data_IF_686034558992
#
_entry.id   IF_686034558992
#
_cell.length_a   1.000
_cell.length_b   1.000
_cell.length_c   1.000
_cell.angle_alpha   90.00
_cell.angle_beta   90.00
_cell.angle_gamma   90.00
#
_symmetry.space_group_name_H-M   'P 1'
#
loop_
_entity.id
_entity.type
_entity.pdbx_description
1 polymer ?
#
# COMPACT_ATOMS: atom_id res chain seq x y z
N UNK A 1 -29.43 18.74 7.30
CA UNK A 1 -29.20 17.35 7.10
C UNK A 1 -27.73 17.00 6.93
N UNK A 2 -27.06 17.47 7.97
CA UNK A 2 -25.23 17.74 7.97
C UNK A 2 -24.64 16.04 8.56
N UNK A 3 -24.45 15.50 7.76
CA UNK A 3 -24.20 14.59 8.19
C UNK A 3 -22.09 14.18 8.59
N UNK A 4 -22.13 14.34 9.87
CA UNK A 4 -20.71 14.62 10.12
C UNK A 4 -19.90 13.23 9.93
N UNK A 5 -18.87 13.17 9.03
CA UNK A 5 -18.35 11.79 9.14
C UNK A 5 -17.33 11.46 9.70
N UNK A 6 -17.54 10.67 11.22
CA UNK A 6 -16.83 10.36 11.87
C UNK A 6 -16.60 8.97 11.39
N UNK A 7 -16.33 8.47 10.58
CA UNK A 7 -15.60 6.86 10.48
C UNK A 7 -14.63 6.19 11.70
N UNK A 8 -15.95 5.67 12.04
CA UNK A 8 -15.66 4.37 12.79
C UNK A 8 -16.04 3.67 11.87
N UNK A 9 -15.67 2.63 11.69
CA UNK A 9 -16.50 1.36 10.87
C UNK A 9 -17.09 0.74 12.13
N UNK A 10 -18.61 0.10 12.23
CA UNK A 10 -19.21 -0.34 13.18
C UNK A 10 -18.28 -1.70 14.09
N UNK A 11 -18.14 -0.97 15.40
CA UNK A 11 -17.00 -2.36 15.85
C UNK A 11 -18.46 -3.51 16.24
N UNK A 12 -17.45 -4.58 15.94
CA UNK A 12 -18.35 -5.60 15.74
C UNK A 12 -17.80 -6.43 17.78
N UNK A 13 -18.36 -6.44 18.55
CA UNK A 13 -18.65 -6.54 19.73
C UNK A 13 -17.55 -8.23 19.84
N UNK A 14 -16.50 -8.25 20.78
CA UNK A 14 -15.88 -9.43 20.84
C UNK A 14 -16.44 -10.18 22.21
N UNK A 15 -17.70 -10.07 22.27
CA UNK A 15 -18.22 -10.27 23.54
C UNK A 15 -18.79 -12.05 22.72
N UNK A 16 -19.44 -11.91 21.62
CA UNK A 16 -19.77 -13.20 20.90
C UNK A 16 -18.98 -13.91 19.95
N UNK A 17 -17.43 -14.73 20.17
CA UNK A 17 -17.25 -15.26 19.27
C UNK A 17 -17.97 -15.95 17.87
N UNK A 18 -18.88 -16.27 18.21
CA UNK A 18 -19.75 -17.14 17.17
C UNK A 18 -20.39 -16.30 16.43
N UNK A 19 -20.79 -14.60 16.32
CA UNK A 19 -21.15 -14.17 15.12
C UNK A 19 -19.87 -14.09 14.61
N UNK A 20 -18.66 -14.52 14.34
CA UNK A 20 -17.17 -14.35 13.92
C UNK A 20 -17.31 -15.56 12.53
N UNK A 21 -17.77 -16.82 13.15
CA UNK A 21 -18.40 -17.68 12.50
C UNK A 21 -18.66 -17.81 10.71
N UNK A 22 -19.62 -16.94 10.83
CA UNK A 22 -20.65 -16.83 9.40
C UNK A 22 -20.65 -15.35 8.69
N UNK A 23 -19.70 -14.25 8.94
CA UNK A 23 -19.54 -13.39 8.15
C UNK A 23 -18.16 -13.25 7.63
N UNK A 24 -17.92 -12.44 6.28
CA UNK A 24 -16.75 -12.19 6.04
C UNK A 24 -16.63 -10.90 6.10
N UNK A 25 -15.47 -10.45 6.63
CA UNK A 25 -15.16 -9.12 6.88
C UNK A 25 -14.46 -8.05 5.15
N UNK A 26 -14.34 -6.90 5.39
CA UNK A 26 -13.97 -6.55 4.08
C UNK A 26 -13.31 -5.47 5.03
N UNK A 27 -11.73 -5.26 5.07
CA UNK A 27 -11.05 -3.93 6.18
C UNK A 27 -10.04 -4.24 5.73
N UNK A 28 -9.91 -2.34 5.46
CA UNK A 28 -8.71 -1.68 5.26
C UNK A 28 -7.11 -1.66 6.33
N UNK A 29 -7.95 -2.11 7.27
CA UNK A 29 -6.51 -2.56 8.69
C UNK A 29 -6.48 -3.86 8.54
N UNK A 30 -5.58 -4.60 7.63
CA UNK A 30 -5.75 -5.77 7.65
C UNK A 30 -4.96 -5.98 8.21
N UNK A 31 -4.38 -5.96 9.68
CA UNK A 31 -3.34 -6.66 10.60
C UNK A 31 -3.85 -7.68 11.22
N UNK A 32 -2.98 -9.26 11.08
CA UNK A 32 -2.99 -10.45 11.60
C UNK A 32 -3.28 -10.81 12.98
N UNK A 33 -2.32 -9.28 13.73
CA UNK A 33 -2.32 -9.23 15.16
C UNK A 33 -3.71 -8.78 15.89
N UNK A 34 -4.34 -8.05 15.25
CA UNK A 34 -6.08 -6.89 15.90
C UNK A 34 -6.98 -7.99 14.77
N UNK A 35 -6.82 -8.92 15.35
CA UNK A 35 -7.69 -9.99 14.96
C UNK A 35 -8.17 -10.43 13.64
N UNK A 36 -7.35 -9.25 12.82
CA UNK A 36 -7.82 -9.90 10.79
C UNK A 36 -7.24 -11.25 10.41
N UNK A 37 -8.15 -12.06 10.18
CA UNK A 37 -8.19 -13.87 9.92
C UNK A 37 -8.43 -13.67 8.00
N UNK A 38 -6.83 -14.37 7.58
CA UNK A 38 -6.22 -13.67 6.13
C UNK A 38 -7.85 -15.21 5.36
N UNK A 39 -7.55 -15.93 6.04
CA UNK A 39 -8.65 -17.06 5.22
C UNK A 39 -10.39 -16.69 5.35
N UNK A 40 -10.57 -15.73 6.39
CA UNK A 40 -11.58 -15.50 6.46
C UNK A 40 -12.18 -14.11 6.19
N UNK A 41 -11.10 -13.12 6.18
CA UNK A 41 -11.35 -11.38 6.00
C UNK A 41 -10.83 -11.62 4.71
N UNK A 42 -10.99 -9.81 4.02
CA UNK A 42 -11.19 -9.78 3.07
C UNK A 42 -10.43 -8.22 3.15
N UNK A 43 -8.91 -8.04 2.80
CA UNK A 43 -8.05 -6.83 2.75
C UNK A 43 -8.26 -6.10 1.49
N UNK A 44 -8.90 -4.98 1.82
CA UNK A 44 -9.48 -3.64 1.12
C UNK A 44 -8.52 -2.44 1.01
N UNK A 45 -7.98 -2.31 -0.19
CA UNK A 45 -6.58 -1.37 -0.60
C UNK A 45 -7.45 0.25 -0.06
N UNK A 46 -6.36 0.62 0.48
CA UNK A 46 -6.70 2.12 0.76
C UNK A 46 -6.45 2.80 -0.52
N UNK A 47 -7.18 3.69 -1.03
CA UNK A 47 -6.96 4.72 -2.83
C UNK A 47 -7.28 6.12 -2.05
N UNK A 48 -6.03 6.74 -2.22
CA UNK A 48 -6.26 8.36 -2.41
C UNK A 48 -6.77 8.86 -3.70
N UNK A 49 -7.92 9.43 -3.28
CA UNK A 49 -8.41 9.69 -3.97
C UNK A 49 -9.22 11.42 -4.32
N UNK A 50 -8.33 11.77 -5.13
CA UNK A 50 -8.65 13.59 -5.54
C UNK A 50 -10.20 13.68 -5.73
N UNK A 51 -10.90 14.87 -5.31
CA UNK A 51 -12.25 15.46 -5.36
C UNK A 51 -12.81 15.49 -6.96
N UNK A 52 -13.64 15.03 -7.14
CA UNK A 52 -14.50 14.86 -8.49
C UNK A 52 -13.15 13.97 -9.58
N UNK A 53 -12.61 13.41 -9.08
CA UNK A 53 -12.14 12.05 -10.19
C UNK A 53 -12.14 10.66 -9.13
N UNK A 54 -11.43 9.67 -10.32
CA UNK A 54 -11.19 7.95 -9.71
C UNK A 54 -10.42 7.73 -9.57
N UNK A 55 -9.42 8.33 -9.13
CA UNK A 55 -7.71 8.30 -8.89
C UNK A 55 -7.17 9.39 -9.11
N UNK A 56 -5.62 9.28 -8.55
CA UNK A 56 -4.58 10.32 -9.30
C UNK A 56 -4.33 10.38 -10.37
N UNK A 57 -3.56 11.71 -10.69
CA UNK A 57 -3.34 11.89 -12.20
C UNK A 57 -2.23 10.83 -12.60
N UNK A 58 -2.19 10.68 -13.64
CA UNK A 58 -1.19 10.05 -14.24
C UNK A 58 0.20 10.78 -14.61
N UNK A 59 1.06 10.58 -13.93
CA UNK A 59 2.49 11.58 -13.73
C UNK A 59 3.63 10.26 -13.39
N UNK A 60 3.12 9.42 -13.82
CA UNK A 60 4.71 8.51 -13.99
C UNK A 60 5.61 8.48 -14.78
N UNK A 61 6.90 8.53 -14.56
CA UNK A 61 7.81 9.02 -15.12
C UNK A 61 8.28 7.24 -15.31
N UNK A 62 8.63 7.06 -16.89
CA UNK A 62 9.68 5.49 -17.29
C UNK A 62 10.89 5.29 -16.23
N UNK A 63 11.20 4.08 -15.71
CA UNK A 63 11.96 3.70 -15.15
C UNK A 63 13.29 4.52 -15.37
N UNK A 64 13.62 4.87 -16.19
CA UNK A 64 15.13 5.15 -16.68
C UNK A 64 15.02 6.86 -16.29
N UNK A 65 13.92 7.14 -16.13
CA UNK A 65 14.22 8.97 -16.19
C UNK A 65 13.45 9.32 -14.37
N UNK A 66 13.75 8.33 -13.69
CA UNK A 66 13.22 8.10 -12.27
C UNK A 66 14.29 8.64 -11.51
N UNK A 67 14.76 9.98 -11.33
CA UNK A 67 16.00 10.51 -10.52
C UNK A 67 16.09 10.28 -9.04
N UNK A 68 14.92 9.99 -8.23
CA UNK A 68 15.04 9.71 -6.96
C UNK A 68 15.15 8.57 -6.83
N UNK A 69 15.82 7.97 -5.66
CA UNK A 69 16.25 6.93 -5.59
C UNK A 69 14.96 6.02 -5.04
N UNK A 70 15.09 6.78 -3.62
CA UNK A 70 14.04 5.67 -3.05
C UNK A 70 12.94 7.31 -1.64
N UNK A 71 11.93 7.26 -1.83
CA UNK A 71 10.93 8.12 -0.93
C UNK A 71 10.05 8.20 -0.59
N UNK A 72 10.23 8.38 0.52
CA UNK A 72 8.77 8.46 1.69
C UNK A 72 8.10 10.71 2.02
N UNK A 73 7.24 10.41 1.76
CA UNK A 73 6.41 11.60 2.86
C UNK A 73 5.12 11.35 3.67
N UNK A 74 4.93 11.95 4.86
CA UNK A 74 3.85 11.78 5.57
C UNK A 74 3.97 11.84 7.18
N UNK A 75 3.39 11.53 7.74
CA UNK A 75 3.49 11.79 9.41
C UNK A 75 3.93 10.96 10.32
N UNK A 76 3.98 11.43 10.98
CA UNK A 76 5.11 10.65 12.30
C UNK A 76 4.16 9.54 13.24
N UNK A 77 3.01 8.73 12.21
CA UNK A 77 1.97 7.80 13.12
C UNK A 77 2.62 6.58 13.45
N UNK A 78 2.50 5.99 14.56
CA UNK A 78 3.07 4.49 14.88
C UNK A 78 4.46 4.41 14.67
N UNK A 79 4.75 3.28 15.45
CA UNK A 79 6.74 3.10 15.49
C UNK A 79 7.16 3.21 14.69
N UNK A 80 6.69 2.20 13.41
CA UNK A 80 7.72 1.82 12.78
C UNK A 80 7.82 3.10 11.89
N UNK A 81 7.17 4.23 11.69
CA UNK A 81 7.57 6.02 10.68
C UNK A 81 8.70 6.61 11.91
N UNK A 82 8.26 6.34 13.31
CA UNK A 82 9.72 6.84 14.16
C UNK A 82 10.46 6.82 13.86
N UNK A 83 11.05 5.46 13.78
CA UNK A 83 12.28 4.83 13.26
C UNK A 83 12.50 5.26 12.13
N UNK A 84 11.61 5.40 11.51
CA UNK A 84 12.49 5.50 9.86
C UNK A 84 12.61 7.50 9.59
N UNK A 85 12.33 7.82 10.66
CA UNK A 85 12.34 9.24 10.71
C UNK A 85 13.63 9.30 11.72
N UNK A 86 13.92 8.59 12.44
CA UNK A 86 14.97 8.51 12.75
C UNK A 86 16.18 8.04 12.23
N UNK A 87 16.07 7.51 11.41
CA UNK A 87 17.11 6.64 10.59
C UNK A 87 17.11 7.36 9.19
N UNK A 88 16.24 7.87 8.28
CA UNK A 88 16.28 8.50 7.38
C UNK A 88 15.67 10.02 6.88
N UNK A 89 15.43 10.65 8.02
CA UNK A 89 14.26 11.72 7.47
C UNK A 89 15.44 13.37 7.26
N UNK A 90 15.17 13.40 5.64
CA UNK A 90 16.62 14.92 5.25
C UNK A 90 18.15 14.21 5.64
N UNK A 91 18.50 13.36 5.75
CA UNK A 91 19.73 12.40 5.92
C UNK A 91 20.46 11.93 4.57
N UNK A 92 19.74 11.64 3.93
CA UNK A 92 20.41 11.28 2.48
C UNK A 92 19.41 11.93 1.05
N UNK A 93 20.40 11.74 0.20
CA UNK A 93 20.31 12.72 -1.17
C UNK A 93 19.02 11.67 -2.23
N UNK A 94 20.44 10.34 -1.86
CA UNK A 94 19.11 9.59 -2.87
C UNK A 94 18.00 9.12 -2.01
N UNK A 95 17.76 8.67 -0.91
CA UNK A 95 16.47 8.15 -0.30
C UNK A 95 15.67 9.54 0.74
N UNK A 96 15.26 9.52 -0.03
CA UNK A 96 14.60 10.67 0.35
C UNK A 96 13.67 11.10 1.29
N UNK A 97 13.40 11.10 2.79
CA UNK A 97 12.47 11.16 3.84
C UNK A 97 11.68 12.12 4.40
N UNK A 98 10.92 13.38 4.33
CA UNK A 98 10.24 13.94 4.47
C UNK A 98 9.03 13.84 6.05
N UNK A 99 8.73 14.47 6.28
CA UNK A 99 7.28 14.17 7.20
C UNK A 99 6.34 14.92 6.62
N UNK A 100 6.01 16.25 6.68
CA UNK A 100 5.21 16.81 5.94
C UNK A 100 6.13 17.64 4.91
N UNK A 101 5.34 17.78 3.69
CA UNK A 101 5.48 18.63 2.51
C UNK A 101 4.80 19.76 2.50
N UNK A 102 5.17 20.83 2.36
CA UNK A 102 4.98 21.79 1.34
C UNK A 102 3.73 22.13 0.89
N UNK A 103 2.93 21.87 0.55
CA UNK A 103 1.82 21.67 -0.56
C UNK A 103 2.40 22.74 -1.39
N UNK A 104 2.50 23.89 -1.06
CA UNK A 104 2.32 25.22 -2.24
C UNK A 104 3.91 25.11 -2.96
N UNK A 105 4.72 24.14 -2.78
CA UNK A 105 5.79 24.64 -3.44
C UNK A 105 6.13 23.12 -3.56
N UNK A 106 5.70 22.01 -3.34
CA UNK A 106 5.94 20.64 -3.95
C UNK A 106 4.75 19.75 -4.23
N UNK A 107 4.59 19.00 -5.19
CA UNK A 107 3.90 17.69 -6.05
C UNK A 107 4.04 16.72 -5.25
N UNK A 108 3.16 16.02 -4.50
CA UNK A 108 3.60 15.09 -4.11
C UNK A 108 3.97 13.82 -4.85
N UNK A 109 2.57 13.88 -5.79
CA UNK A 109 2.40 12.94 -7.40
C UNK A 109 3.87 12.58 -7.90
N UNK A 110 4.08 14.28 -8.09
CA UNK A 110 5.28 14.22 -8.74
C UNK A 110 6.33 13.73 -8.31
N UNK A 111 6.87 13.98 -7.10
CA UNK A 111 7.68 13.13 -6.13
C UNK A 111 7.71 11.39 -6.27
N UNK A 112 6.66 10.91 -5.99
CA UNK A 112 6.28 9.24 -6.39
C UNK A 112 6.55 9.04 -7.64
N UNK A 113 6.27 9.83 -8.70
CA UNK A 113 6.11 9.93 -9.92
C UNK A 113 7.65 9.74 -10.65
N UNK A 114 8.67 10.20 -9.86
CA UNK A 114 10.02 10.29 -9.87
C UNK A 114 10.72 9.53 -9.28
N UNK A 115 10.21 8.19 -8.40
CA UNK A 115 10.27 7.69 -7.59
C UNK A 115 10.96 6.57 -8.22
N UNK A 116 11.83 5.50 -8.09
CA UNK A 116 12.19 4.25 -8.09
C UNK A 116 11.50 3.28 -7.45
N UNK A 117 11.89 3.64 -6.28
CA UNK A 117 10.93 3.14 -5.03
C UNK A 117 10.63 3.78 -4.15
N UNK A 118 9.12 3.42 -3.94
CA UNK A 118 8.55 4.15 -2.51
C UNK A 118 7.97 3.43 -1.29
N UNK A 119 8.48 3.80 -0.38
CA UNK A 119 8.99 3.74 1.05
C UNK A 119 7.25 3.73 1.60
N UNK A 120 6.88 2.48 2.19
CA UNK A 120 5.32 2.09 2.07
C UNK A 120 5.24 1.81 4.03
N UNK A 121 5.96 2.59 4.73
CA UNK A 121 6.03 1.82 6.37
C UNK A 121 4.43 1.67 7.03
N UNK A 122 3.63 1.34 7.32
CA UNK A 122 3.01 1.09 8.08
C UNK A 122 2.76 2.48 9.17
N UNK A 123 1.76 2.95 9.54
CA UNK A 123 1.00 3.91 10.83
C UNK A 123 0.91 3.39 11.87
N UNK A 124 -0.45 3.99 12.21
CA UNK A 124 -1.02 3.05 13.47
C UNK A 124 -1.64 2.22 12.99
N UNK A 125 -1.77 2.64 12.08
CA UNK A 125 -2.95 1.55 10.93
C UNK A 125 -1.47 0.63 10.39
N UNK A 126 -1.90 -0.80 9.83
CA UNK A 126 -1.20 -1.57 8.99
C UNK A 126 -1.01 -0.63 7.35
N UNK A 127 -2.73 -0.43 6.87
CA UNK A 127 -3.16 0.03 5.37
C UNK A 127 -2.38 1.48 5.58
N UNK A 128 -2.06 1.71 4.43
CA UNK A 128 -1.59 3.13 4.07
C UNK A 128 -2.17 3.47 1.99
N UNK A 129 -2.81 4.32 2.03
CA UNK A 129 -2.88 5.03 0.64
C UNK A 129 -1.53 4.71 -0.33
N UNK A 130 -0.35 4.92 0.86
CA UNK A 130 0.79 4.80 -0.55
C UNK A 130 1.14 3.57 -1.07
N UNK A 131 0.71 2.68 -0.67
CA UNK A 131 1.13 1.37 -1.45
C UNK A 131 0.40 1.19 -2.74
N UNK A 132 -1.02 2.38 -3.03
CA UNK A 132 -1.95 1.79 -3.99
C UNK A 132 -1.04 2.77 -4.85
N UNK A 133 -0.97 4.35 -3.84
CA UNK A 133 0.09 5.37 -5.24
C UNK A 133 0.80 4.70 -5.63
N UNK A 134 1.61 4.73 -5.08
CA UNK A 134 3.43 3.60 -5.52
C UNK A 134 3.09 3.18 -6.80
N UNK A 135 2.01 1.66 -6.76
CA UNK A 135 1.50 0.76 -7.61
C UNK A 135 1.08 1.58 -9.08
N UNK A 136 0.22 2.73 -8.76
CA UNK A 136 -0.33 3.83 -9.71
C UNK A 136 0.44 4.21 -10.28
N UNK A 137 1.32 4.90 -10.04
CA UNK A 137 2.62 5.69 -10.49
C UNK A 137 3.98 4.76 -10.95
N UNK A 138 3.72 3.74 -10.79
CA UNK A 138 4.93 2.83 -11.64
C UNK A 138 6.19 2.40 -10.36
N UNK A 139 5.61 3.38 -9.24
CA UNK A 139 7.26 3.13 -8.04
C UNK A 139 7.08 1.78 -7.41
N UNK A 140 8.02 1.01 -7.34
CA UNK A 140 8.19 0.12 -6.82
C UNK A 140 7.72 0.27 -5.52
N UNK A 141 6.79 -0.54 -4.84
CA UNK A 141 6.78 -0.36 -3.77
C UNK A 141 7.48 -0.78 -2.35
N UNK A 142 7.65 -0.20 -1.53
CA UNK A 142 8.46 -1.05 -0.47
C UNK A 142 8.02 -1.54 0.70
N UNK A 143 7.48 -2.26 1.22
CA UNK A 143 6.19 -2.50 2.12
C UNK A 143 7.58 -2.71 3.74
N UNK A 144 7.26 -1.91 4.77
CA UNK A 144 7.69 -1.99 5.60
C UNK A 144 6.71 -2.31 6.84
N UNK A 145 6.25 -3.35 7.18
CA UNK A 145 5.28 -3.35 8.59
C UNK A 145 5.41 -5.03 9.08
N UNK A 146 4.83 -4.81 10.04
CA UNK A 146 4.41 -6.49 10.58
C UNK A 146 3.13 -6.81 10.42
N UNK A 147 3.17 -7.94 10.88
CA UNK A 147 1.62 -8.56 10.44
C UNK A 147 0.46 -8.24 9.48
N UNK A 148 0.88 -7.31 8.20
CA UNK A 148 0.23 -6.92 6.78
C UNK A 148 -0.40 -7.90 6.58
N UNK A 149 -1.50 -8.35 6.28
CA UNK A 149 -1.75 -8.98 4.96
C UNK A 149 -2.22 -7.94 3.72
N UNK A 150 -1.75 -8.32 2.50
CA UNK A 150 -1.26 -7.22 1.74
C UNK A 150 -2.69 -7.30 0.83
N UNK A 151 -3.53 -6.22 0.41
CA UNK A 151 -4.20 -6.46 -0.40
C UNK A 151 -4.31 -7.28 -1.59
N UNK A 152 -5.45 -8.27 -1.81
CA UNK A 152 -5.39 -9.10 -2.72
C UNK A 152 -4.20 -10.15 -3.07
N UNK A 153 -3.86 -10.32 -1.89
CA UNK A 153 -2.56 -11.69 -2.02
C UNK A 153 -2.72 -13.02 -1.77
N UNK A 154 -4.62 -13.17 -2.13
CA UNK A 154 -5.22 -14.71 -2.51
C UNK A 154 -4.41 -14.87 -4.06
N UNK A 155 -4.18 -13.58 -4.87
CA UNK A 155 -4.65 -13.86 -5.94
C UNK A 155 -2.88 -12.92 -6.78
N UNK A 156 -2.75 -11.98 -6.03
CA UNK A 156 -1.64 -11.63 -6.50
C UNK A 156 -0.27 -11.76 -5.25
N UNK A 157 0.92 -12.29 -6.32
CA UNK A 157 2.34 -12.77 -5.55
C UNK A 157 3.41 -11.50 -5.27
N UNK A 158 2.85 -10.53 -4.18
CA UNK A 158 3.21 -9.44 -4.02
C UNK A 158 5.26 -9.30 -4.56
N UNK A 159 5.47 -10.32 -4.08
CA UNK A 159 7.52 -10.90 -3.94
C UNK A 159 7.77 -10.63 -5.54
N UNK A 160 6.98 -10.73 -6.55
CA UNK A 160 6.92 -10.59 -7.95
C UNK A 160 7.33 -8.86 -8.11
N UNK A 161 6.75 -8.02 -7.33
CA UNK A 161 6.62 -6.86 -7.71
C UNK A 161 6.93 -5.38 -6.92
N UNK A 162 7.12 -6.27 -5.74
CA UNK A 162 7.38 -4.96 -4.33
C UNK A 162 8.64 -6.24 -4.06
N UNK A 163 8.99 -4.78 -3.01
CA UNK A 163 9.85 -5.75 -1.93
C UNK A 163 9.41 -5.02 -0.64
N UNK A 164 9.66 -6.34 0.17
CA UNK A 164 9.58 -6.32 1.61
C UNK A 164 10.54 -6.05 2.31
N UNK A 165 10.83 -5.28 3.30
CA UNK A 165 11.88 -4.91 4.38
C UNK A 165 11.19 -4.89 5.64
N UNK A 166 11.70 -5.64 6.53
CA UNK A 166 11.83 -5.96 7.87
C UNK A 166 11.60 -4.60 8.93
N UNK A 167 11.21 -4.40 9.80
CA UNK A 167 11.58 -3.01 10.49
C UNK A 167 12.84 -2.89 11.14
N UNK A 168 13.53 -3.81 11.50
CA UNK A 168 14.60 -4.01 12.06
C UNK A 168 15.40 -3.75 11.14
N UNK A 169 14.73 -3.94 9.89
CA UNK A 169 16.02 -3.39 8.95
C UNK A 169 16.16 -1.85 8.40
N UNK A 170 15.08 -1.41 9.18
CA UNK A 170 15.12 0.65 8.56
C UNK A 170 16.32 0.67 7.91
N UNK A 171 17.18 0.78 9.04
CA UNK A 171 18.62 1.24 9.16
C UNK A 171 19.25 1.17 7.66
N UNK A 172 19.38 -0.31 7.29
CA UNK A 172 19.96 -1.20 5.97
C UNK A 172 19.12 -0.61 4.43
N UNK A 173 18.16 0.25 4.79
CA UNK A 173 17.29 0.47 3.26
C UNK A 173 18.14 0.67 2.28
N UNK A 174 19.24 1.81 2.29
CA UNK A 174 19.90 1.67 1.09
C UNK A 174 20.73 0.79 0.89
N UNK A 175 21.45 -0.06 1.56
CA UNK A 175 21.98 -1.19 1.41
C UNK A 175 20.91 -2.79 0.58
N UNK A 176 20.24 -2.49 1.31
CA UNK A 176 19.23 -3.48 1.15
C UNK A 176 18.71 -3.35 -1.07
N UNK A 177 17.88 -1.78 -0.69
CA UNK A 177 17.78 -1.41 -2.59
C UNK A 177 18.83 -1.55 -3.14
N UNK A 178 20.07 -1.32 -2.88
CA UNK A 178 21.07 -1.35 -3.93
C UNK A 178 22.14 -2.25 -3.92
N UNK A 179 21.36 -3.21 -3.40
CA UNK A 179 21.91 -4.60 -3.64
C UNK A 179 20.70 -5.43 -5.19
N UNK A 180 19.35 -4.79 -4.89
CA UNK A 180 18.63 -5.03 -6.29
C UNK A 180 19.27 -4.78 -7.63
N UNK A 181 19.90 -5.53 -8.44
CA UNK A 181 20.19 -5.06 -9.97
C UNK A 181 19.41 -4.57 -10.43
N UNK A 182 19.44 -3.79 -11.55
CA UNK A 182 19.48 -2.88 -12.63
C UNK A 182 17.96 -3.62 -13.31
N UNK A 183 18.60 -4.60 -13.46
CA UNK A 183 17.60 -6.06 -14.44
C UNK A 183 16.66 -6.73 -13.76
N UNK A 184 16.62 -6.67 -12.21
CA UNK A 184 16.00 -6.65 -11.43
C UNK A 184 14.86 -5.96 -11.23
N UNK A 185 14.87 -4.41 -10.79
CA UNK A 185 14.73 -3.76 -10.76
C UNK A 185 13.49 -2.87 -11.39
N UNK A 186 13.65 -3.34 -13.27
CA UNK A 186 13.03 -3.34 -14.23
C UNK A 186 11.76 -4.22 -14.23
N UNK A 187 12.40 -5.88 -14.21
CA UNK A 187 11.31 -6.82 -13.94
C UNK A 187 10.23 -6.27 -12.41
N UNK A 188 10.89 -5.94 -11.73
CA UNK A 188 9.59 -5.30 -10.65
C UNK A 188 8.76 -4.43 -11.54
N UNK A 189 9.32 -3.22 -11.35
CA UNK A 189 8.34 -2.04 -12.27
C UNK A 189 7.84 -2.42 -13.12
N UNK A 190 8.46 -3.41 -14.57
CA UNK A 190 7.51 -3.81 -15.40
C UNK A 190 5.84 -4.38 -14.52
N UNK A 191 6.01 -5.20 -13.64
CA UNK A 191 5.02 -6.24 -12.91
C UNK A 191 4.15 -5.30 -12.08
N UNK A 192 4.55 -4.26 -11.55
CA UNK A 192 4.01 -2.95 -11.01
C UNK A 192 2.79 -2.39 -12.28
N UNK A 193 3.48 -1.56 -13.21
CA UNK A 193 2.46 -1.45 -14.30
C UNK A 193 1.51 -2.64 -14.60
N UNK A 194 2.04 -3.97 -14.56
CA UNK A 194 1.23 -4.75 -14.90
C UNK A 194 -0.27 -5.18 -14.03
N UNK A 195 0.24 -4.91 -13.05
CA UNK A 195 -1.01 -5.21 -12.03
C UNK A 195 -1.71 -3.75 -11.59
N UNK A 196 -1.40 -2.34 -12.04
CA UNK A 196 -2.09 -1.62 -11.65
C UNK A 196 -3.50 -1.27 -12.09
N UNK A 197 -3.57 -2.28 -13.02
CA UNK A 197 -5.14 -2.56 -13.29
C UNK A 197 -6.10 -3.04 -12.00
N UNK A 198 -5.64 -3.69 -11.46
CA UNK A 198 -6.16 -4.24 -10.55
C UNK A 198 -6.30 -3.22 -9.26
N UNK A 199 -5.23 -2.16 -8.96
CA UNK A 199 -5.66 -1.19 -7.92
C UNK A 199 -5.97 0.45 -8.79
N UNK A 200 -6.71 0.44 -9.99
CA UNK A 200 -8.07 1.38 -10.44
C UNK A 200 -8.87 1.18 -10.30
N UNK A 201 -9.91 2.48 -10.07
CA UNK A 201 -11.30 2.62 -9.98
C UNK A 201 -11.91 3.14 -10.93
N UNK A 202 -13.24 2.16 -11.51
CA UNK A 202 -13.50 2.80 -12.69
C UNK A 202 -14.89 2.96 -12.49
N UNK A 203 -15.70 3.74 -13.03
CA UNK A 203 -17.05 3.92 -13.43
C UNK A 203 -17.29 4.07 -15.09
N UNK A 204 -18.31 3.33 -15.33
CA UNK A 204 -18.84 1.99 -14.57
C UNK A 204 -17.32 1.06 -14.50
N UNK A 205 -17.36 -0.07 -13.40
CA UNK A 205 -16.68 -1.28 -13.42
C UNK A 205 -15.64 -2.01 -14.49
N UNK A 206 -14.81 -2.06 -14.32
CA UNK A 206 -14.01 -2.64 -15.73
C UNK A 206 -13.58 -3.99 -15.41
N UNK A 207 -13.73 -5.24 -15.93
CA UNK A 207 -12.96 -6.37 -15.76
C UNK A 207 -11.62 -6.31 -14.80
N UNK A 208 -11.30 -6.69 -13.99
CA UNK A 208 -9.74 -7.11 -13.77
C UNK A 208 -9.65 -6.00 -12.50
N UNK A 209 -10.58 -4.72 -12.58
CA UNK A 209 -10.50 -3.32 -11.55
C UNK A 209 -10.26 -3.89 -9.97
N UNK A 210 -10.32 -2.50 -9.43
CA UNK A 210 -10.33 -2.98 -7.53
C UNK A 210 -11.56 -3.47 -7.24
N UNK A 211 -12.64 -3.01 -7.61
CA UNK A 211 -14.01 -3.70 -7.66
C UNK A 211 -13.92 -4.89 -7.70
N UNK A 212 -13.78 -4.97 -8.77
CA UNK A 212 -14.08 -6.72 -9.55
C UNK A 212 -13.07 -7.49 -8.48
N UNK A 213 -11.53 -7.17 -8.23
CA UNK A 213 -10.56 -8.34 -7.55
C UNK A 213 -11.50 -8.10 -5.88
N UNK A 214 -11.74 -7.62 -5.72
CA UNK A 214 -12.42 -7.44 -4.22
C UNK A 214 -13.60 -8.43 -4.32
N UNK A 215 -14.46 -8.18 -4.98
CA UNK A 215 -15.80 -8.93 -4.83
C UNK A 215 -15.15 -10.52 -5.26
N UNK A 216 -14.01 -10.88 -6.46
CA UNK A 216 -13.62 -11.97 -6.26
C UNK A 216 -13.25 -12.69 -5.19
N UNK A 217 -12.11 -11.38 -4.23
CA UNK A 217 -11.80 -12.33 -3.08
C UNK A 217 -12.53 -12.29 -1.88
N UNK A 218 -14.02 -11.82 -2.12
CA UNK A 218 -15.27 -12.09 -1.28
C UNK A 218 -15.45 -13.71 -1.78
N UNK A 219 -15.93 -14.09 -3.02
CA UNK A 219 -16.11 -14.83 -3.43
C UNK A 219 -15.09 -16.20 -3.39
N UNK A 220 -14.09 -15.85 -2.98
CA UNK A 220 -13.47 -17.00 -3.04
C UNK A 220 -13.21 -17.53 -1.38
N UNK A 221 -13.41 -16.84 -0.67
CA UNK A 221 -13.77 -16.83 0.90
C UNK A 221 -14.98 -17.57 0.93
N UNK A 222 -15.84 -17.33 0.38
CA UNK A 222 -17.42 -18.24 0.18
C UNK A 222 -17.20 -19.30 0.17
N UNK A 223 -16.08 -19.65 -0.83
CA UNK A 223 -16.63 -21.28 -1.39
C UNK A 223 -15.62 -21.78 -0.48
N UNK A 224 -15.36 -22.16 0.52
CA UNK A 224 -14.88 -22.09 1.17
C UNK A 224 -13.44 -23.08 0.85
N UNK A 225 -13.01 -23.00 -0.05
CA UNK A 225 -11.93 -22.68 -0.88
C UNK A 225 -10.23 -22.94 0.13
N UNK A 226 -9.33 -23.64 0.62
CA UNK A 226 -8.11 -23.67 1.49
C UNK A 226 -7.18 -22.52 0.10
N UNK A 227 -7.37 -21.14 0.29
CA UNK A 227 -5.99 -20.24 -0.30
C UNK A 227 -5.17 -19.95 0.63
N UNK A 228 -4.21 -20.66 0.86
CA UNK A 228 -2.85 -20.29 1.75
C UNK A 228 -3.47 -20.64 2.82
#
# INVERSE_FOLDING_TARGET
MVFYLKFQAPDISGADPDLYKNFVRVLCNANESERFEPRRDVSIPEINIPFGKLGPPDKGLPPSKRPIFAFFAGGAHGYIRKVLFENWKDKDDEIQVHEYLDRKKTDYFKLIGQSKFCLCPSGYEVASPRVVTAIQFGCVPVTISDNYTLPFSDVLDWSKFSVYIPTEKIPEIKTILKKISLKRYLLLQKRVVQVQRHFKLNRPAQPYDMIHMLLHSVWLRRLNVRII
#
